data_IF_356173836339
#
_entry.id   IF_356173836339
#
_cell.length_a   1.000
_cell.length_b   1.000
_cell.length_c   1.000
_cell.angle_alpha   90.00
_cell.angle_beta   90.00
_cell.angle_gamma   90.00
#
_symmetry.space_group_name_H-M   'P 1'
#
loop_
_entity.id
_entity.type
_entity.pdbx_description
1 polymer ?
#
# COMPACT_ATOMS: atom_id res chain seq x y z
N UNK A 1 -30.54 3.59 -6.64
CA UNK A 1 -30.68 2.15 -6.00
C UNK A 1 -31.95 1.99 -4.51
N UNK A 2 -32.15 0.40 -4.20
CA UNK A 2 -33.18 0.90 -2.97
C UNK A 2 -32.33 0.70 -1.52
N UNK A 3 -32.23 0.57 -0.22
CA UNK A 3 -31.40 0.23 0.63
C UNK A 3 -30.60 -0.95 0.23
N UNK A 4 -31.72 -2.01 0.39
CA UNK A 4 -31.06 -3.51 0.24
C UNK A 4 -29.93 -3.54 -0.45
N UNK A 5 -30.15 -2.66 -2.05
CA UNK A 5 -29.01 -2.58 -3.01
C UNK A 5 -27.72 -2.42 -3.03
N UNK A 6 -27.81 -1.58 -2.03
CA UNK A 6 -26.94 -0.86 -1.55
C UNK A 6 -25.87 -2.16 -0.79
N UNK A 7 -26.29 -2.45 0.37
CA UNK A 7 -26.21 -3.04 1.20
C UNK A 7 -25.79 -4.90 0.73
N UNK A 8 -26.06 -5.02 -0.69
CA UNK A 8 -25.82 -6.25 -1.17
C UNK A 8 -24.60 -5.61 -2.31
N UNK A 9 -24.27 -4.54 -2.86
CA UNK A 9 -23.28 -3.76 -3.26
C UNK A 9 -21.68 -4.28 -2.56
N UNK A 10 -22.23 -3.55 -1.34
CA UNK A 10 -20.70 -3.16 -0.45
C UNK A 10 -20.49 -4.70 -0.08
N UNK A 11 -21.02 -5.50 0.56
CA UNK A 11 -20.86 -7.09 0.13
C UNK A 11 -20.38 -7.78 -0.27
N UNK A 12 -20.83 -7.36 -1.87
CA UNK A 12 -20.56 -7.92 -2.95
C UNK A 12 -18.72 -7.22 -3.48
N UNK A 13 -18.70 -6.03 -2.89
CA UNK A 13 -16.89 -5.57 -3.24
C UNK A 13 -16.04 -6.13 -1.93
N UNK A 14 -16.67 -5.91 -1.12
CA UNK A 14 -15.83 -6.59 0.29
C UNK A 14 -15.64 -8.29 0.02
N UNK A 15 -16.32 -8.74 -0.99
CA UNK A 15 -16.17 -10.25 -0.83
C UNK A 15 -14.86 -10.25 -2.50
N UNK A 16 -15.16 -9.84 -3.28
CA UNK A 16 -13.82 -9.22 -4.28
C UNK A 16 -12.65 -9.06 -4.18
N UNK A 17 -12.79 -8.07 -2.81
CA UNK A 17 -11.44 -7.34 -2.53
C UNK A 17 -10.70 -8.63 -1.57
N UNK A 18 -11.43 -9.45 -1.34
CA UNK A 18 -10.82 -10.28 -0.15
C UNK A 18 -10.64 -11.78 -1.34
N UNK A 19 -11.17 -11.91 -2.27
CA UNK A 19 -11.11 -12.83 -3.44
C UNK A 19 -9.98 -12.92 -3.83
N UNK A 20 -9.49 -11.60 -4.14
CA UNK A 20 -8.45 -10.90 -5.09
C UNK A 20 -7.42 -10.65 -4.72
N UNK A 21 -7.16 -10.68 -3.26
CA UNK A 21 -6.31 -10.47 -2.38
C UNK A 21 -5.06 -11.45 -1.90
N UNK A 22 -4.41 -11.71 -1.63
CA UNK A 22 -3.27 -12.91 -0.99
C UNK A 22 -2.34 -12.57 0.17
N UNK A 23 -2.39 -13.02 1.23
CA UNK A 23 -1.99 -12.49 2.57
C UNK A 23 -0.98 -13.77 2.58
N UNK A 24 0.53 -13.80 2.69
CA UNK A 24 1.33 -14.91 3.47
C UNK A 24 1.52 -14.28 4.50
N UNK A 25 2.42 -15.51 5.40
CA UNK A 25 3.43 -14.70 6.91
C UNK A 25 4.96 -15.07 5.90
N UNK A 26 5.55 -14.08 6.11
CA UNK A 26 7.28 -14.27 5.66
C UNK A 26 7.79 -14.53 6.82
N UNK A 27 7.51 -14.36 7.96
CA UNK A 27 7.94 -14.50 8.92
C UNK A 27 7.33 -14.64 10.12
N UNK A 28 7.88 -15.03 11.80
CA UNK A 28 6.83 -14.90 12.63
C UNK A 28 5.98 -13.10 12.71
N UNK A 29 5.96 -12.31 12.47
CA UNK A 29 5.44 -10.86 12.84
C UNK A 29 5.13 -10.43 11.37
N UNK A 30 5.52 -10.92 10.21
CA UNK A 30 6.00 -10.22 8.77
C UNK A 30 4.70 -10.43 7.88
N UNK A 31 3.79 -10.01 7.32
CA UNK A 31 2.65 -10.78 6.43
C UNK A 31 2.94 -9.80 5.21
N UNK A 32 3.04 -10.34 3.98
CA UNK A 32 3.14 -9.62 2.42
C UNK A 32 1.52 -9.68 1.84
N UNK A 33 0.95 -9.00 1.51
CA UNK A 33 0.32 -9.01 1.02
C UNK A 33 0.13 -8.19 -0.45
N UNK A 34 -0.38 -9.48 -1.42
CA UNK A 34 -0.60 -9.04 -2.84
C UNK A 34 -2.14 -8.67 -3.19
N UNK A 35 -2.23 -7.76 -3.73
CA UNK A 35 -2.88 -6.77 -3.89
C UNK A 35 -3.68 -7.00 -5.14
N UNK A 36 -5.42 -6.27 -5.26
CA UNK A 36 -5.85 -6.82 -6.86
C UNK A 36 -4.84 -5.68 -7.32
N UNK A 37 -4.29 -4.35 -7.35
CA UNK A 37 -3.93 -3.85 -8.20
C UNK A 37 -2.62 -3.94 -8.50
N UNK A 38 -2.85 -3.18 -10.09
CA UNK A 38 -1.36 -3.20 -10.86
C UNK A 38 -1.02 -2.13 -10.88
N UNK A 39 0.27 -2.06 -11.11
CA UNK A 39 0.88 -0.56 -11.03
C UNK A 39 0.99 0.10 -12.68
N UNK A 40 1.54 0.92 -12.84
CA UNK A 40 1.73 1.15 -14.19
C UNK A 40 2.80 0.14 -15.41
N UNK A 41 3.84 -0.28 -14.31
CA UNK A 41 4.71 -1.35 -14.82
C UNK A 41 4.32 -2.82 -15.51
N UNK A 42 2.70 -2.69 -14.70
CA UNK A 42 2.21 -4.22 -15.21
C UNK A 42 2.31 -5.09 -13.75
N UNK A 43 2.79 -4.44 -12.98
CA UNK A 43 3.31 -5.51 -11.79
C UNK A 43 1.96 -5.58 -10.65
N UNK A 44 2.09 -6.82 -9.97
CA UNK A 44 0.88 -6.64 -8.45
C UNK A 44 1.70 -5.76 -7.75
N UNK A 45 1.06 -4.77 -7.18
CA UNK A 45 1.07 -4.21 -5.88
C UNK A 45 1.09 -5.14 -4.86
N UNK A 46 2.20 -4.40 -4.11
CA UNK A 46 2.05 -5.36 -2.65
C UNK A 46 2.46 -4.53 -1.31
N UNK A 47 2.00 -4.98 0.02
CA UNK A 47 1.78 -4.19 1.13
C UNK A 47 2.33 -5.06 1.67
N UNK A 48 3.27 -4.56 2.71
CA UNK A 48 3.94 -5.17 4.17
C UNK A 48 2.80 -4.73 5.55
N UNK A 49 3.26 -5.73 6.14
CA UNK A 49 2.04 -5.70 7.39
C UNK A 49 3.14 -6.27 8.47
N UNK A 50 3.78 -5.43 9.41
CA UNK A 50 4.58 -6.00 10.25
C UNK A 50 3.76 -5.72 11.68
N UNK A 51 3.36 -6.75 12.74
CA UNK A 51 2.77 -6.87 13.87
C UNK A 51 4.40 -5.81 14.77
N UNK A 52 3.61 -4.86 15.66
CA UNK A 52 4.49 -4.35 16.74
C UNK A 52 3.65 -3.93 18.31
N UNK A 53 3.20 -5.00 19.01
CA UNK A 53 2.60 -4.94 19.71
C UNK A 53 0.86 -4.96 19.86
N UNK A 54 0.66 -3.58 20.07
CA UNK A 54 -1.09 -3.35 19.84
C UNK A 54 -1.05 -2.46 18.38
N UNK A 55 0.14 -2.18 17.53
CA UNK A 55 0.02 -1.67 16.75
C UNK A 55 0.42 -2.51 15.41
N UNK A 56 0.36 -2.22 14.42
CA UNK A 56 1.08 -2.20 12.86
C UNK A 56 1.66 -1.24 11.81
N UNK A 57 2.68 -1.59 11.52
CA UNK A 57 3.30 -1.13 10.37
C UNK A 57 2.93 -1.73 9.19
N UNK A 58 2.73 -0.62 8.02
CA UNK A 58 1.95 -0.59 6.83
C UNK A 58 2.76 -0.14 6.42
N UNK A 59 4.19 -1.36 5.54
CA UNK A 59 4.77 -0.34 4.17
C UNK A 59 4.71 -1.31 3.04
N UNK A 60 5.48 -0.22 1.95
CA UNK A 60 5.74 -0.68 1.36
C UNK A 60 7.37 -1.56 1.01
N UNK A 61 7.60 -1.34 1.66
CA UNK A 61 9.04 -2.75 1.27
C UNK A 61 10.10 -2.05 0.61
N UNK A 62 9.59 -0.69 0.56
CA UNK A 62 10.72 0.37 -0.44
C UNK A 62 10.50 0.25 -1.73
N UNK A 63 9.79 -0.50 -2.35
CA UNK A 63 9.64 -1.32 -3.48
C UNK A 63 9.40 -0.14 -4.69
N UNK A 64 8.48 0.83 -4.13
CA UNK A 64 7.75 1.34 -5.57
C UNK A 64 8.80 2.70 -6.14
N UNK A 65 9.52 3.27 -5.21
CA UNK A 65 10.50 4.14 -5.48
C UNK A 65 11.69 3.40 -6.19
N UNK A 66 11.92 2.15 -6.07
CA UNK A 66 12.97 1.38 -6.22
C UNK A 66 12.88 1.09 -7.68
N UNK A 67 11.31 0.61 -8.24
CA UNK A 67 10.94 0.39 -9.42
C UNK A 67 10.62 2.01 -10.37
N UNK A 68 10.88 3.37 -9.41
CA UNK A 68 10.48 4.62 -10.01
C UNK A 68 11.84 4.89 -10.70
N UNK A 69 12.58 5.05 -9.75
CA UNK A 69 14.33 5.11 -9.91
C UNK A 69 15.40 4.81 -9.19
N UNK A 70 15.70 3.81 -10.19
CA UNK A 70 16.70 2.43 -9.00
C UNK A 70 17.80 3.07 -8.66
N UNK A 71 18.41 4.03 -9.43
CA UNK A 71 19.75 4.42 -9.52
C UNK A 71 19.82 5.85 -8.32
N UNK A 72 18.98 5.87 -7.70
CA UNK A 72 18.65 7.56 -6.92
C UNK A 72 18.92 8.75 -7.57
N UNK A 73 18.80 8.95 -9.01
CA UNK A 73 19.32 10.06 -9.84
C UNK A 73 18.66 11.00 -10.04
N UNK A 74 17.34 10.85 -10.10
CA UNK A 74 16.12 11.88 -10.44
C UNK A 74 15.52 12.31 -8.98
N UNK A 75 16.52 13.13 -8.33
CA UNK A 75 16.04 13.97 -7.46
C UNK A 75 14.54 14.33 -7.57
N UNK A 76 14.27 15.03 -8.50
CA UNK A 76 13.05 16.23 -8.36
C UNK A 76 11.73 15.25 -8.30
N UNK A 77 12.09 13.68 -9.27
CA UNK A 77 10.92 12.77 -9.12
C UNK A 77 10.72 12.20 -7.69
N UNK A 78 11.86 11.55 -7.12
CA UNK A 78 11.76 11.27 -6.05
C UNK A 78 11.27 12.43 -4.42
N UNK A 79 11.70 13.58 -4.53
CA UNK A 79 11.03 14.54 -3.54
C UNK A 79 9.50 14.91 -3.74
N UNK A 80 8.54 14.35 -5.34
CA UNK A 80 7.64 14.69 -5.99
C UNK A 80 6.85 13.27 -5.05
N UNK A 81 7.41 12.05 -4.78
CA UNK A 81 6.78 10.99 -4.58
C UNK A 81 6.98 11.01 -3.51
N UNK A 82 7.99 11.70 -2.35
CA UNK A 82 7.46 11.83 -0.82
C UNK A 82 6.63 13.08 -0.56
N UNK A 83 6.01 14.25 -1.24
CA UNK A 83 5.51 15.20 -1.06
C UNK A 83 4.10 14.51 -1.01
N UNK A 84 3.94 13.73 -2.24
CA UNK A 84 2.54 12.66 -2.97
C UNK A 84 2.36 11.91 -1.15
N UNK A 85 3.39 11.39 -0.82
CA UNK A 85 2.98 10.23 0.43
C UNK A 85 2.84 10.96 1.51
N UNK A 86 3.79 11.95 1.83
CA UNK A 86 3.42 12.98 3.20
C UNK A 86 1.99 13.61 2.88
N UNK A 87 1.72 14.03 1.96
CA UNK A 87 0.19 14.54 2.07
C UNK A 87 -0.46 13.56 2.06
N UNK A 88 -0.51 12.21 1.43
CA UNK A 88 -1.58 11.01 1.93
C UNK A 88 -1.67 10.65 3.25
N UNK A 89 -0.74 11.47 4.38
CA UNK A 89 -0.61 10.85 5.81
C UNK A 89 -0.11 9.51 6.02
N UNK A 90 0.95 9.05 4.71
CA UNK A 90 1.91 8.02 5.18
C UNK A 90 3.38 8.87 5.38
N UNK A 91 4.01 8.23 6.05
CA UNK A 91 5.73 8.80 6.76
C UNK A 91 6.40 7.97 5.55
N UNK A 92 7.76 8.91 5.36
CA UNK A 92 8.60 8.28 4.51
C UNK A 92 9.89 7.73 4.72
N UNK A 93 10.71 7.07 4.75
CA UNK A 93 11.77 6.84 5.17
C UNK A 93 12.99 7.35 4.25
N UNK A 94 13.58 7.96 3.91
CA UNK A 94 15.02 8.35 3.30
C UNK A 94 15.79 7.64 3.12
N UNK A 95 16.18 7.14 4.26
CA UNK A 95 17.50 5.85 4.26
C UNK A 95 17.05 4.53 3.72
N UNK A 96 15.94 4.09 3.29
CA UNK A 96 15.38 2.90 2.99
C UNK A 96 14.64 3.16 1.94
N UNK A 97 14.29 4.46 0.92
CA UNK A 97 13.35 4.80 0.29
C UNK A 97 12.03 4.18 0.97
N UNK A 98 11.23 4.13 1.83
CA UNK A 98 10.01 3.70 2.33
C UNK A 98 9.20 4.27 2.70
N UNK A 99 7.96 3.87 2.35
CA UNK A 99 6.35 4.53 2.52
C UNK A 99 5.86 4.01 3.69
N UNK A 100 5.50 4.40 4.41
CA UNK A 100 4.80 3.16 5.42
C UNK A 100 3.73 4.21 6.83
N UNK A 101 3.07 3.86 7.87
CA UNK A 101 2.04 4.08 8.81
C UNK A 101 2.01 3.07 9.55
N UNK A 102 2.27 3.93 10.72
CA UNK A 102 1.91 2.86 11.64
C UNK A 102 0.04 2.64 12.16
N UNK A 103 -0.51 1.88 12.30
CA UNK A 103 -1.66 2.03 12.94
C UNK A 103 -2.19 0.82 14.02
N UNK A 104 -3.71 1.33 14.65
CA UNK A 104 -4.13 0.61 14.76
C UNK A 104 -4.69 -0.73 14.34
N UNK A 105 -4.85 -1.73 14.83
CA UNK A 105 -5.08 -3.28 14.42
C UNK A 105 -6.25 -2.75 13.47
N UNK A 106 -7.72 -2.14 13.95
CA UNK A 106 -8.70 -1.55 13.90
C UNK A 106 -8.82 -1.22 11.93
N UNK A 107 -7.84 -0.55 12.08
CA UNK A 107 -7.38 0.19 10.30
C UNK A 107 -6.71 -0.03 9.67
N UNK A 108 -5.95 -0.98 10.02
CA UNK A 108 -5.12 -1.89 9.09
C UNK A 108 -5.66 -2.49 7.92
N UNK A 109 -6.75 -2.83 7.75
CA UNK A 109 -7.31 -3.05 6.09
C UNK A 109 -7.37 -1.62 5.50
N UNK A 110 -7.84 -0.29 6.15
CA UNK A 110 -7.90 0.60 5.38
C UNK A 110 -6.57 1.18 4.85
N UNK A 111 -5.40 1.01 5.89
CA UNK A 111 -3.64 1.37 5.93
C UNK A 111 -3.31 0.57 4.37
N UNK A 112 -3.64 -0.69 4.32
CA UNK A 112 -3.08 -1.63 3.66
C UNK A 112 -3.86 -1.27 2.12
N UNK A 113 -5.04 -1.11 1.73
CA UNK A 113 -5.44 -0.41 0.67
C UNK A 113 -5.68 0.69 0.08
N UNK A 114 -4.86 1.80 1.05
CA UNK A 114 -4.76 3.21 0.97
C UNK A 114 -3.19 3.45 0.34
N UNK A 115 -2.48 2.76 0.96
CA UNK A 115 -1.29 2.67 0.85
C UNK A 115 -0.79 1.92 -0.48
N UNK A 116 -1.74 0.79 -1.04
CA UNK A 116 -1.37 0.11 -2.35
C UNK A 116 -1.82 0.60 -3.33
N UNK A 117 -3.28 2.09 -2.98
CA UNK A 117 -3.42 2.83 -4.17
C UNK A 117 -2.78 4.07 -4.27
N UNK A 118 -1.94 4.25 -3.26
CA UNK A 118 -0.68 5.22 -3.21
C UNK A 118 0.77 4.64 -4.20
N UNK A 119 0.63 3.43 -3.72
CA UNK A 119 2.13 3.09 -4.59
C UNK A 119 1.53 3.11 -6.31
N UNK A 120 0.48 2.65 -6.38
CA UNK A 120 0.05 2.82 -7.88
C UNK A 120 -0.23 4.13 -8.62
N UNK A 121 -0.45 5.12 -7.25
CA UNK A 121 -0.24 6.70 -7.90
C UNK A 121 1.34 7.19 -8.50
N UNK A 122 1.90 6.91 -7.53
CA UNK A 122 3.33 7.21 -7.55
C UNK A 122 4.04 6.59 -8.94
N UNK A 123 4.04 4.98 -9.25
CA UNK A 123 4.31 4.23 -10.07
C UNK A 123 3.65 5.11 -12.25
N UNK A 124 2.96 6.01 -12.04
CA UNK A 124 2.83 6.98 -12.87
C UNK A 124 3.51 8.23 -12.95
N UNK A 125 4.62 8.07 -12.12
CA UNK A 125 5.10 9.33 -12.31
C UNK A 125 6.30 9.40 -13.40
N UNK A 126 6.64 7.81 -13.44
CA UNK A 126 8.07 7.52 -14.34
C UNK A 126 7.24 7.75 -15.80
#
# INVERSE_FOLDING_TARGET
MKKDEIELLGQAIGNYVAKSTKTIWVDKKTMQIATMMIDAYGDTVYVWVEEDGDHCRVSDGGRILFKLDPNEEDHELNETAEEIAVGSGYEFDEDHFEIYVDVDQQNLAQAVMKLAQLQVAISYLG
#
